data_IF_860825785489
#
_entry.id   IF_860825785489
#
_cell.length_a   1.000
_cell.length_b   1.000
_cell.length_c   1.000
_cell.angle_alpha   90.00
_cell.angle_beta   90.00
_cell.angle_gamma   90.00
#
_symmetry.space_group_name_H-M   'P 1'
#
loop_
_entity.id
_entity.type
_entity.pdbx_description
1 polymer ?
#
# COMPACT_ATOMS: atom_id res chain seq x y z
N UNK A 1 -15.91 28.57 -12.72
CA UNK A 1 -16.20 29.95 -12.93
C UNK A 1 -14.67 30.74 -12.10
N UNK A 2 -14.21 31.42 -13.60
CA UNK A 2 -13.45 32.71 -12.95
C UNK A 2 -14.31 34.24 -12.68
N UNK A 3 -14.11 34.50 -11.71
CA UNK A 3 -14.25 36.08 -11.46
C UNK A 3 -13.19 36.73 -11.54
N UNK A 4 -13.48 38.29 -11.60
CA UNK A 4 -12.37 39.57 -11.26
C UNK A 4 -11.43 38.63 -9.64
N UNK A 5 -10.82 38.62 -9.40
CA UNK A 5 -9.61 38.25 -8.34
C UNK A 5 -10.26 37.32 -7.44
N UNK A 6 -11.37 36.40 -8.11
CA UNK A 6 -11.11 34.74 -7.49
C UNK A 6 -11.80 33.70 -8.69
N UNK A 7 -10.53 33.03 -7.77
CA UNK A 7 -10.90 31.07 -9.04
C UNK A 7 -11.54 30.64 -7.73
N UNK A 8 -12.82 29.75 -8.47
CA UNK A 8 -13.18 28.80 -7.43
C UNK A 8 -12.60 27.63 -8.52
N UNK A 9 -11.82 26.63 -7.47
CA UNK A 9 -11.77 25.02 -8.04
C UNK A 9 -12.67 24.17 -7.27
N UNK A 10 -12.39 22.78 -7.71
CA UNK A 10 -12.79 21.72 -6.70
C UNK A 10 -11.74 20.40 -6.14
N UNK A 11 -11.35 20.06 -5.36
CA UNK A 11 -10.56 19.13 -4.91
C UNK A 11 -11.10 17.64 -5.15
N UNK A 12 -11.11 17.20 -6.74
CA UNK A 12 -12.17 15.91 -6.46
C UNK A 12 -10.97 15.09 -7.12
N UNK A 13 -11.49 13.43 -6.70
CA UNK A 13 -10.26 12.04 -6.14
C UNK A 13 -9.63 12.15 -7.64
N UNK A 14 -10.07 12.37 -8.96
CA UNK A 14 -9.44 12.15 -10.29
C UNK A 14 -8.13 13.42 -10.39
N UNK A 15 -8.16 14.58 -9.38
CA UNK A 15 -7.41 15.95 -9.41
C UNK A 15 -6.28 15.13 -9.25
N UNK A 16 -6.87 14.76 -7.49
CA UNK A 16 -5.51 14.30 -6.76
C UNK A 16 -5.18 13.30 -6.88
N UNK A 17 -5.46 12.41 -7.83
CA UNK A 17 -4.62 11.22 -7.98
C UNK A 17 -4.12 11.50 -9.42
N UNK A 18 -4.54 12.76 -10.06
CA UNK A 18 -3.46 13.14 -11.12
C UNK A 18 -2.36 13.23 -10.69
N UNK A 19 -2.53 14.39 -9.48
CA UNK A 19 -1.57 15.36 -8.65
C UNK A 19 -0.16 14.36 -8.31
N UNK A 20 -0.92 12.91 -7.44
CA UNK A 20 -0.18 12.44 -7.09
C UNK A 20 0.70 11.58 -7.96
N UNK A 21 0.19 10.95 -8.70
CA UNK A 21 0.83 10.54 -9.87
C UNK A 21 1.82 11.42 -10.65
N UNK A 22 1.62 13.03 -10.65
CA UNK A 22 2.78 14.09 -10.89
C UNK A 22 4.17 13.88 -9.52
N UNK A 23 3.66 13.01 -8.83
CA UNK A 23 5.07 13.34 -7.74
C UNK A 23 4.51 14.41 -6.53
N UNK A 24 3.18 14.60 -6.58
CA UNK A 24 3.05 15.59 -5.51
C UNK A 24 2.09 14.97 -4.08
N UNK A 25 2.97 15.45 -3.11
CA UNK A 25 2.21 14.02 -2.28
C UNK A 25 1.04 14.86 -1.39
N UNK A 26 0.09 14.31 -0.90
CA UNK A 26 -1.28 14.67 -0.13
C UNK A 26 -0.52 15.74 0.97
N UNK A 27 0.46 15.55 1.62
CA UNK A 27 0.70 16.59 2.82
C UNK A 27 1.28 17.62 2.00
N UNK A 28 1.90 17.40 1.12
CA UNK A 28 2.45 18.80 -0.10
C UNK A 28 0.89 19.46 -0.04
N UNK A 29 0.06 19.42 -0.53
CA UNK A 29 -1.40 19.75 -0.97
C UNK A 29 -1.81 20.05 0.39
N UNK A 30 -1.52 19.25 1.69
CA UNK A 30 -2.01 20.20 2.31
C UNK A 30 -1.52 21.63 2.84
N UNK A 31 -0.01 21.13 3.43
CA UNK A 31 0.69 22.43 3.63
C UNK A 31 0.76 23.17 2.60
N UNK A 32 -0.10 23.45 1.59
CA UNK A 32 -0.30 24.48 0.58
C UNK A 32 -1.41 25.31 0.93
N UNK A 33 -2.61 24.61 0.97
CA UNK A 33 -3.91 24.68 2.03
C UNK A 33 -3.75 25.51 3.28
N UNK A 34 -2.65 25.17 3.98
CA UNK A 34 -3.21 25.56 4.79
C UNK A 34 -1.92 26.99 4.99
N UNK A 35 -0.79 26.88 4.19
CA UNK A 35 0.09 27.92 4.13
C UNK A 35 -1.05 29.69 3.13
N UNK A 36 -1.69 29.15 2.51
CA UNK A 36 -2.64 30.19 1.75
C UNK A 36 -4.06 30.23 2.03
N UNK A 37 -4.35 29.55 3.42
CA UNK A 37 -5.61 30.15 3.95
C UNK A 37 -5.91 31.36 4.21
N UNK A 38 -7.15 31.67 3.87
CA UNK A 38 -7.79 32.57 3.99
C UNK A 38 -8.08 33.62 5.72
N UNK A 39 -7.55 34.93 6.01
CA UNK A 39 -7.46 35.01 7.41
C UNK A 39 -8.81 34.50 8.12
N UNK A 40 -9.59 34.76 7.42
CA UNK A 40 -10.95 34.41 8.30
C UNK A 40 -11.20 32.70 8.51
N UNK A 41 -10.07 32.17 7.62
CA UNK A 41 -10.10 30.54 8.27
C UNK A 41 -9.05 30.51 8.87
N UNK A 42 -8.06 31.15 9.40
CA UNK A 42 -7.21 31.10 10.57
C UNK A 42 -7.96 31.14 11.87
N UNK A 43 -9.03 31.49 11.69
CA UNK A 43 -9.35 31.03 13.17
C UNK A 43 -10.42 29.94 13.70
N UNK A 44 -10.57 29.43 12.30
CA UNK A 44 -11.26 28.13 12.65
C UNK A 44 -10.21 26.49 13.01
N UNK A 45 -10.31 26.12 13.93
CA UNK A 45 -9.73 24.75 14.35
C UNK A 45 -10.60 23.37 14.55
N UNK A 46 -9.79 22.81 13.56
CA UNK A 46 -8.85 23.29 12.39
C UNK A 46 -8.89 24.31 11.90
N UNK A 47 -8.12 24.75 11.25
CA UNK A 47 -7.64 25.37 9.34
C UNK A 47 -8.65 25.17 8.90
N UNK A 48 -7.53 23.68 8.26
CA UNK A 48 -8.34 23.14 7.44
C UNK A 48 -9.42 22.14 8.02
N UNK A 49 -10.86 21.44 7.28
CA UNK A 49 -11.63 20.57 8.04
C UNK A 49 -10.89 19.39 7.55
N UNK A 50 -11.26 18.60 8.58
CA UNK A 50 -10.94 16.90 9.11
C UNK A 50 -11.45 16.30 8.11
N UNK A 51 -12.38 16.60 7.47
CA UNK A 51 -12.94 15.52 6.10
C UNK A 51 -12.03 15.69 4.78
N UNK A 52 -11.46 17.00 4.89
CA UNK A 52 -10.65 17.38 3.84
C UNK A 52 -9.50 17.01 3.72
N UNK A 53 -8.85 16.65 4.95
CA UNK A 53 -7.62 16.52 5.26
C UNK A 53 -7.49 14.36 5.30
N UNK A 54 -8.46 13.94 5.41
CA UNK A 54 -8.26 12.86 5.73
C UNK A 54 -8.74 12.38 3.64
N UNK A 55 -9.83 12.95 3.41
CA UNK A 55 -9.98 12.64 1.73
C UNK A 55 -8.28 12.95 1.02
N UNK A 56 -7.77 13.38 1.12
CA UNK A 56 -6.75 13.88 0.85
C UNK A 56 -5.47 12.58 1.18
N UNK A 57 -5.06 12.27 2.36
CA UNK A 57 -4.68 11.36 2.53
C UNK A 57 -4.95 9.73 2.46
N UNK A 58 -6.36 9.52 2.18
CA UNK A 58 -7.15 8.13 1.65
C UNK A 58 -6.82 8.25 0.42
N UNK A 59 -7.13 9.20 -0.52
CA UNK A 59 -6.71 9.22 -2.24
C UNK A 59 -5.18 8.61 -2.54
N UNK A 60 -4.29 9.08 -1.23
CA UNK A 60 -3.32 9.04 -1.54
C UNK A 60 -2.84 6.95 -1.57
N UNK A 61 -3.46 6.58 0.03
CA UNK A 61 -3.09 5.33 0.02
C UNK A 61 -4.24 4.49 -0.93
N UNK A 62 -5.24 4.99 -1.68
CA UNK A 62 -5.45 4.19 -1.94
C UNK A 62 -4.73 3.86 -3.91
N UNK A 63 -3.85 4.45 -4.35
CA UNK A 63 -2.79 4.27 -4.98
C UNK A 63 -1.47 2.97 -4.78
N UNK A 64 -2.04 2.69 -3.52
CA UNK A 64 -0.91 2.26 -2.50
C UNK A 64 -1.71 0.62 -2.20
N UNK A 65 -3.23 0.35 -2.94
CA UNK A 65 -3.71 -1.15 -2.37
C UNK A 65 -3.03 -1.98 -2.97
N UNK A 66 -2.40 -2.04 -3.43
CA UNK A 66 -1.48 -3.65 -3.86
C UNK A 66 -0.19 -3.48 -3.99
N UNK A 67 0.62 -4.15 -3.56
CA UNK A 67 1.49 -4.41 -3.10
C UNK A 67 1.75 -5.73 -4.42
N UNK A 68 2.96 -5.70 -5.16
CA UNK A 68 3.71 -6.82 -6.29
C UNK A 68 4.38 -7.35 -5.41
N UNK A 69 4.54 -8.61 -4.20
CA UNK A 69 5.84 -9.33 -4.40
C UNK A 69 6.06 -10.32 -5.61
N UNK A 70 7.31 -10.65 -5.76
CA UNK A 70 7.59 -11.49 -6.72
C UNK A 70 8.05 -12.91 -6.21
N UNK A 71 7.18 -14.08 -6.34
CA UNK A 71 7.25 -15.30 -5.61
C UNK A 71 7.41 -16.39 -6.70
N UNK A 72 7.64 -17.80 -5.85
CA UNK A 72 7.23 -18.96 -6.45
C UNK A 72 6.25 -19.86 -5.55
N UNK A 73 5.29 -20.35 -6.53
CA UNK A 73 4.44 -21.00 -5.65
C UNK A 73 5.27 -22.58 -5.31
N UNK A 74 5.03 -23.06 -4.21
CA UNK A 74 5.46 -24.40 -3.99
C UNK A 74 4.08 -24.96 -3.71
N UNK A 75 3.61 -25.93 -4.55
CA UNK A 75 2.62 -27.24 -4.27
C UNK A 75 2.87 -28.61 -4.36
N UNK A 76 1.44 -29.60 -4.18
CA UNK A 76 2.11 -30.50 -4.64
C UNK A 76 2.20 -31.48 -2.98
N UNK A 77 2.27 -31.00 -1.86
CA UNK A 77 2.62 -31.99 -1.16
C UNK A 77 1.45 -32.88 -0.38
N UNK A 78 2.40 -34.06 -0.06
CA UNK A 78 1.69 -34.96 0.07
C UNK A 78 0.46 -35.27 1.63
N UNK A 79 1.62 -35.08 2.64
CA UNK A 79 0.91 -34.72 3.53
C UNK A 79 1.00 -33.59 4.32
N UNK A 80 -0.05 -32.87 5.19
CA UNK A 80 0.36 -31.85 6.47
C UNK A 80 1.64 -31.92 7.37
N UNK A 81 2.26 -33.17 7.37
CA UNK A 81 3.61 -32.93 8.02
C UNK A 81 4.86 -32.25 7.30
N UNK A 82 4.71 -32.96 6.18
CA UNK A 82 5.64 -32.67 4.91
C UNK A 82 5.56 -30.74 4.74
N UNK A 83 4.30 -30.26 4.96
CA UNK A 83 3.82 -28.58 4.32
C UNK A 83 4.56 -28.06 5.48
N UNK A 84 4.21 -28.60 6.85
CA UNK A 84 4.53 -27.77 8.50
C UNK A 84 5.62 -27.33 8.64
N UNK A 85 6.57 -28.63 8.00
CA UNK A 85 8.11 -28.38 8.14
C UNK A 85 8.53 -27.54 6.98
N UNK A 86 8.07 -27.51 5.62
CA UNK A 86 8.76 -26.67 4.85
C UNK A 86 8.35 -25.31 5.06
N UNK A 87 7.10 -25.01 5.25
CA UNK A 87 6.26 -23.47 6.09
C UNK A 87 7.10 -23.09 7.32
N UNK A 88 7.60 -23.99 8.19
CA UNK A 88 8.32 -23.68 8.96
C UNK A 88 9.76 -23.27 8.77
N UNK A 89 10.20 -23.54 7.79
CA UNK A 89 11.74 -23.26 6.91
C UNK A 89 11.56 -22.14 6.80
N UNK A 90 10.50 -21.87 5.78
CA UNK A 90 10.18 -20.57 5.05
C UNK A 90 10.13 -19.27 5.86
N UNK A 91 9.53 -19.73 7.03
CA UNK A 91 9.21 -18.70 7.87
C UNK A 91 10.84 -18.39 8.66
N UNK A 92 11.42 -19.07 9.23
CA UNK A 92 12.67 -19.18 10.10
C UNK A 92 13.50 -18.41 9.01
N UNK A 93 13.61 -18.58 7.92
CA UNK A 93 14.79 -17.99 7.17
C UNK A 93 14.24 -16.33 6.42
N UNK A 94 13.13 -16.49 6.46
CA UNK A 94 12.24 -14.57 6.38
C UNK A 94 11.92 -14.66 4.76
N UNK A 95 11.20 -16.04 4.19
CA UNK A 95 11.33 -15.66 2.80
C UNK A 95 9.59 -16.75 2.47
N UNK A 96 8.95 -16.61 3.73
CA UNK A 96 7.80 -17.02 3.28
C UNK A 96 6.73 -15.88 2.65
N UNK A 97 6.03 -15.35 1.83
CA UNK A 97 4.90 -14.56 1.44
C UNK A 97 3.44 -15.08 1.59
N UNK A 98 3.07 -16.18 1.40
CA UNK A 98 1.88 -16.42 1.67
C UNK A 98 1.90 -18.01 1.87
N UNK A 99 0.69 -18.48 2.45
CA UNK A 99 0.27 -19.43 2.71
C UNK A 99 -0.94 -19.85 2.83
N UNK A 100 -1.57 -21.26 2.18
CA UNK A 100 -2.81 -21.54 2.48
C UNK A 100 -2.60 -23.47 3.13
N UNK A 101 -3.05 -23.59 4.69
CA UNK A 101 -2.70 -24.74 5.16
C UNK A 101 -3.86 -25.85 4.98
N UNK A 102 -5.05 -25.15 4.05
CA UNK A 102 -6.67 -26.12 3.71
C UNK A 102 -5.64 -26.78 2.66
N UNK A 103 -5.56 -26.47 1.72
CA UNK A 103 -5.01 -26.41 0.13
C UNK A 103 -3.58 -26.72 -0.29
N UNK A 104 -3.08 -26.82 1.32
CA UNK A 104 -1.12 -26.50 1.46
C UNK A 104 -0.44 -26.32 0.20
N UNK A 105 -0.57 -24.74 0.31
CA UNK A 105 0.01 -24.68 -0.57
C UNK A 105 0.96 -23.08 0.00
N UNK A 106 2.08 -22.64 -0.39
CA UNK A 106 2.98 -21.90 0.07
C UNK A 106 3.01 -20.92 -1.34
N UNK A 107 3.65 -19.71 -0.91
CA UNK A 107 4.37 -19.01 -1.98
C UNK A 107 5.46 -18.52 -1.24
N UNK A 108 6.74 -18.49 -1.16
CA UNK A 108 8.02 -17.79 -1.39
C UNK A 108 8.39 -16.62 -1.74
N UNK A 109 9.12 -15.74 -1.36
CA UNK A 109 10.23 -15.20 -2.28
C UNK A 109 10.62 -15.14 -3.66
N UNK A 110 10.58 -14.72 -4.59
CA UNK A 110 11.69 -15.28 -5.87
C UNK A 110 13.01 -15.41 -5.27
N UNK A 111 13.72 -14.67 -4.84
CA UNK A 111 15.14 -14.81 -4.18
C UNK A 111 15.06 -16.00 -3.33
N UNK A 112 14.29 -16.19 -1.95
CA UNK A 112 14.11 -17.55 -1.62
C UNK A 112 14.04 -18.99 -1.86
N UNK A 113 13.23 -19.10 -3.41
CA UNK A 113 12.85 -19.89 -4.11
C UNK A 113 13.65 -21.08 -3.82
N UNK A 114 15.00 -21.31 -4.41
CA UNK A 114 16.41 -21.77 -4.26
C UNK A 114 16.43 -22.56 -3.04
N UNK A 115 16.58 -21.81 -2.31
CA UNK A 115 16.83 -22.52 -0.83
C UNK A 115 15.43 -23.27 -0.22
N UNK A 116 14.24 -23.19 -0.17
CA UNK A 116 13.28 -23.98 -0.77
C UNK A 116 13.50 -24.79 -1.19
N UNK A 117 13.73 -25.16 -2.46
CA UNK A 117 13.61 -25.84 -3.37
C UNK A 117 14.99 -26.92 -2.48
N UNK A 118 16.00 -26.46 -2.30
CA UNK A 118 17.11 -27.22 -2.10
C UNK A 118 17.29 -27.71 -0.06
N UNK A 119 15.74 -27.31 0.26
CA UNK A 119 15.38 -27.83 1.44
C UNK A 119 14.65 -29.18 1.60
N UNK A 120 13.32 -28.94 0.33
CA UNK A 120 12.81 -30.24 0.00
C UNK A 120 13.88 -31.41 -0.61
N UNK A 121 14.38 -30.53 -1.45
CA UNK A 121 15.36 -32.07 -2.16
C UNK A 121 16.33 -32.89 -0.83
N UNK A 122 16.29 -32.43 0.33
CA UNK A 122 17.33 -33.10 1.10
C UNK A 122 16.60 -33.25 2.57
N UNK A 123 15.08 -33.48 2.19
CA UNK A 123 14.35 -33.99 3.17
C UNK A 123 13.25 -35.03 2.41
#
# INVERSE_FOLDING_TARGET
>A
ARLPNLAVGFLTRESIRSALSNGISAEQIYDFLMQHAHPKMLGNSPVIPENIADQLYLWQRERNRIKFDAGELVDGFVTTEDFDVVLKFAQDVGVMLWYDSIHLRLVVTKAGGERVRDFIKNH
#
